data_IF_643109895110
#
_entry.id   IF_643109895110
#
_cell.length_a   1.000
_cell.length_b   1.000
_cell.length_c   1.000
_cell.angle_alpha   90.00
_cell.angle_beta   90.00
_cell.angle_gamma   90.00
#
_symmetry.space_group_name_H-M   'P 1'
#
loop_
_entity.id
_entity.type
_entity.pdbx_description
1 polymer ?
#
# COMPACT_ATOMS: atom_id res chain seq x y z
N UNK A 1 10.23 -11.70 16.20
CA UNK A 1 10.05 -10.57 15.96
C UNK A 1 10.73 -10.16 14.85
N UNK A 2 9.73 -9.71 13.81
CA UNK A 2 10.62 -9.12 12.46
C UNK A 2 10.87 -7.43 12.54
N UNK A 3 11.73 -7.18 12.40
CA UNK A 3 11.44 -5.27 12.61
C UNK A 3 11.26 -4.88 11.31
N UNK A 4 10.55 -3.78 11.83
CA UNK A 4 9.46 -2.55 10.50
C UNK A 4 10.19 -2.82 9.42
N UNK A 5 11.69 -2.58 9.17
CA UNK A 5 12.25 -2.30 8.29
C UNK A 5 11.93 -3.98 7.27
N UNK A 6 12.43 -4.60 7.69
CA UNK A 6 12.06 -6.07 7.16
C UNK A 6 10.75 -6.32 6.75
N UNK A 7 9.88 -6.21 7.03
CA UNK A 7 8.49 -6.45 7.00
C UNK A 7 8.37 -5.24 5.63
N UNK A 8 8.56 -3.56 5.96
CA UNK A 8 8.67 -2.85 4.54
C UNK A 8 9.10 -3.35 3.13
N UNK A 9 10.38 -3.87 3.48
CA UNK A 9 11.09 -5.03 2.34
C UNK A 9 10.33 -5.76 1.87
N UNK A 10 9.83 -6.75 2.58
CA UNK A 10 8.55 -7.77 2.08
C UNK A 10 7.75 -7.46 1.53
N UNK A 11 7.26 -6.39 1.39
CA UNK A 11 5.91 -5.54 1.68
C UNK A 11 6.22 -4.70 0.12
N UNK A 12 7.67 -4.29 -0.23
CA UNK A 12 7.95 -3.59 -1.29
C UNK A 12 8.44 -4.95 -2.75
N UNK A 13 8.88 -5.60 -1.84
CA UNK A 13 8.65 -7.19 -2.92
C UNK A 13 7.58 -7.18 -3.38
N UNK A 14 7.16 -7.62 -2.62
CA UNK A 14 5.52 -8.48 -2.62
C UNK A 14 4.80 -7.63 -3.98
N UNK A 15 4.88 -6.20 -3.55
CA UNK A 15 4.37 -5.54 -5.08
C UNK A 15 4.73 -5.77 -5.75
N UNK A 16 5.98 -5.64 -6.47
CA UNK A 16 7.41 -6.12 -7.36
C UNK A 16 6.77 -7.15 -7.65
N UNK A 17 6.73 -8.42 -7.15
CA UNK A 17 6.57 -9.72 -7.65
C UNK A 17 4.61 -9.41 -8.69
N UNK A 18 4.02 -9.18 -7.53
CA UNK A 18 2.72 -8.60 -8.39
C UNK A 18 2.43 -8.38 -9.44
N UNK A 19 3.54 -6.88 -10.00
CA UNK A 19 3.10 -6.48 -10.84
C UNK A 19 4.42 -6.98 -11.76
N UNK A 20 5.17 -7.91 -11.65
CA UNK A 20 6.45 -8.54 -12.60
C UNK A 20 5.79 -8.66 -14.06
N UNK A 21 4.79 -8.37 -14.15
CA UNK A 21 4.08 -9.19 -15.44
C UNK A 21 3.03 -8.31 -16.28
N UNK A 22 2.44 -8.08 -15.07
CA UNK A 22 1.11 -6.98 -15.17
C UNK A 22 1.47 -5.37 -15.01
N UNK A 23 0.46 -4.62 -15.47
CA UNK A 23 0.42 -3.24 -14.98
C UNK A 23 0.00 -2.70 -13.70
N UNK A 24 -1.15 -3.78 -13.83
CA UNK A 24 -2.39 -3.76 -12.29
C UNK A 24 -2.76 -5.24 -11.47
N UNK A 25 -3.00 -5.38 -10.45
CA UNK A 25 -3.65 -6.09 -9.64
C UNK A 25 -4.52 -5.93 -8.61
N UNK A 26 -5.43 -7.08 -8.28
CA UNK A 26 -6.59 -6.65 -7.34
C UNK A 26 -5.72 -7.55 -6.50
N UNK A 27 -5.39 -7.24 -4.87
CA UNK A 27 -4.92 -7.98 -3.61
C UNK A 27 -5.71 -8.36 -2.79
N UNK A 28 -6.15 -8.89 -2.13
CA UNK A 28 -6.16 -8.90 -0.25
C UNK A 28 -5.23 -7.71 0.48
N UNK A 29 -5.38 -6.91 1.16
CA UNK A 29 -4.65 -5.77 1.77
C UNK A 29 -3.78 -7.02 2.85
N UNK A 30 -3.96 -7.91 3.24
CA UNK A 30 -3.06 -8.95 3.99
C UNK A 30 -2.37 -9.29 3.78
N UNK A 31 -2.17 -9.76 2.14
CA UNK A 31 -1.45 -10.28 1.09
C UNK A 31 -0.01 -9.93 0.73
N UNK A 32 -0.39 -8.25 1.13
CA UNK A 32 1.11 -7.80 0.71
C UNK A 32 2.11 -7.70 2.02
N UNK A 33 1.89 -8.00 3.42
CA UNK A 33 2.27 -8.04 4.06
C UNK A 33 2.79 -9.27 5.35
N UNK A 34 3.78 -9.46 6.37
CA UNK A 34 4.39 -11.10 6.85
C UNK A 34 4.31 -11.00 8.38
N UNK A 35 2.68 -9.58 8.34
CA UNK A 35 2.60 -9.79 9.97
C UNK A 35 1.40 -9.23 10.10
N UNK A 36 0.69 -9.75 11.20
CA UNK A 36 -1.09 -9.39 11.59
C UNK A 36 -0.82 -8.02 12.04
N UNK A 37 -2.08 -7.67 11.34
CA UNK A 37 -2.55 -6.02 11.84
C UNK A 37 -4.10 -6.23 11.22
N UNK A 38 -5.18 -5.30 11.65
CA UNK A 38 -6.48 -5.05 12.39
C UNK A 38 -6.93 -4.27 11.42
N UNK A 39 -6.22 -3.27 10.89
CA UNK A 39 -6.72 -1.91 9.83
C UNK A 39 -5.42 -1.31 9.27
N UNK A 40 -5.21 -0.84 8.04
CA UNK A 40 -4.24 -0.17 7.47
C UNK A 40 -4.92 0.81 6.78
N UNK A 41 -4.57 2.10 7.27
CA UNK A 41 -5.01 3.77 6.83
C UNK A 41 -3.59 3.95 5.95
N UNK A 42 -3.91 5.11 4.93
CA UNK A 42 -3.55 5.65 3.74
C UNK A 42 -2.88 6.94 4.62
N UNK A 43 -2.16 7.81 4.24
CA UNK A 43 -2.28 9.01 5.34
C UNK A 43 -0.98 9.93 4.09
N UNK A 44 -1.77 10.92 3.69
CA UNK A 44 -1.09 11.79 2.63
C UNK A 44 -0.55 12.89 3.80
N UNK A 45 0.93 13.08 4.05
CA UNK A 45 1.53 13.63 4.54
C UNK A 45 2.63 14.00 3.44
N UNK A 46 4.40 14.53 4.01
CA UNK A 46 5.44 15.09 3.12
C UNK A 46 5.71 13.57 2.30
N UNK A 47 5.08 12.02 2.71
CA UNK A 47 5.56 11.36 2.54
C UNK A 47 3.63 10.23 2.39
N UNK A 48 4.00 9.48 1.15
CA UNK A 48 2.54 8.60 1.75
C UNK A 48 2.99 7.26 3.01
N UNK A 49 1.84 8.00 3.89
CA UNK A 49 2.10 6.96 5.15
C UNK A 49 1.07 5.69 5.02
N UNK A 50 2.17 4.83 5.30
CA UNK A 50 0.96 3.11 5.42
C UNK A 50 1.10 2.96 6.80
N UNK A 51 -0.35 2.85 7.72
CA UNK A 51 -0.14 3.12 9.10
C UNK A 51 -1.01 1.50 9.30
N UNK A 52 0.16 0.60 10.02
CA UNK A 52 -1.07 -0.76 10.03
C UNK A 52 -1.11 -0.91 11.81
N UNK A 53 -1.92 -1.04 12.24
CA UNK A 53 -2.43 -0.80 13.90
C UNK A 53 -3.07 -2.23 13.95
N UNK A 54 -2.50 -2.48 14.92
CA UNK A 54 -2.76 -4.10 15.91
C UNK A 54 -3.15 -4.13 17.28
N UNK A 55 -4.19 -3.90 18.10
CA UNK A 55 -4.68 -4.38 19.50
C UNK A 55 -3.70 -2.94 20.11
N UNK A 56 -3.53 -1.74 19.46
CA UNK A 56 -2.53 -0.40 19.92
C UNK A 56 -1.70 -0.62 20.17
N UNK A 57 -0.82 -1.37 19.03
CA UNK A 57 0.21 -1.30 18.63
C UNK A 57 0.52 -0.51 17.14
N UNK A 58 1.35 0.57 16.73
CA UNK A 58 1.16 0.73 14.99
C UNK A 58 2.67 0.62 14.36
N UNK A 59 2.93 0.20 13.57
CA UNK A 59 3.51 -0.06 12.10
C UNK A 59 3.26 0.85 10.92
N UNK A 60 4.33 1.55 10.85
CA UNK A 60 4.21 2.76 10.16
C UNK A 60 5.29 2.56 8.41
N UNK A 61 4.85 2.65 7.48
CA UNK A 61 5.54 2.88 6.37
C UNK A 61 5.28 4.20 5.58
N UNK A 62 6.86 4.53 5.39
CA UNK A 62 6.72 5.99 4.87
C UNK A 62 7.40 6.03 3.52
N UNK A 63 6.50 6.00 2.86
CA UNK A 63 6.95 6.00 0.98
C UNK A 63 7.48 6.95 0.34
N UNK A 64 8.17 7.29 -0.33
CA UNK A 64 8.82 8.36 -0.89
C UNK A 64 7.31 8.66 -2.41
N UNK A 65 6.97 9.89 -2.50
CA UNK A 65 6.01 10.14 -3.65
C UNK A 65 6.38 9.84 -5.31
N UNK A 66 7.70 9.91 -5.30
CA UNK A 66 8.91 9.63 -6.39
C UNK A 66 8.34 7.97 -6.88
N UNK A 67 8.24 7.27 -5.21
CA UNK A 67 7.96 5.60 -5.65
C UNK A 67 6.54 5.60 -5.72
N UNK A 68 5.99 5.65 -4.84
CA UNK A 68 4.72 5.41 -4.58
C UNK A 68 3.41 6.70 -4.30
N UNK A 69 2.06 6.31 -4.52
CA UNK A 69 0.75 7.31 -5.06
C UNK A 69 -0.01 6.59 -4.56
N UNK A 70 -1.27 7.53 -3.66
CA UNK A 70 -2.72 7.86 -3.51
C UNK A 70 -2.94 8.56 -4.59
N UNK A 71 -4.09 8.92 -5.02
CA UNK A 71 -4.63 10.27 -5.55
C UNK A 71 -5.36 10.45 -4.17
N UNK A 72 -5.68 12.28 -4.47
CA UNK A 72 -6.15 13.21 -3.37
C UNK A 72 -7.46 12.13 -2.97
N UNK A 73 -8.03 12.83 -1.82
CA UNK A 73 -9.39 12.38 -1.25
C UNK A 73 -11.03 12.00 -1.89
N UNK A 74 -10.96 13.11 -2.75
CA UNK A 74 -12.27 13.61 -3.29
C UNK A 74 -11.93 12.52 -4.66
N UNK A 75 -11.07 12.25 -5.06
CA UNK A 75 -11.01 10.75 -6.62
C UNK A 75 -11.62 9.89 -5.92
N UNK A 76 -12.13 9.10 -6.81
CA UNK A 76 -12.85 7.95 -7.00
C UNK A 76 -11.81 6.74 -6.63
N UNK A 77 -12.38 6.18 -5.43
CA UNK A 77 -11.74 5.17 -4.99
C UNK A 77 -10.06 5.23 -4.71
N UNK A 78 -9.95 6.91 -4.32
CA UNK A 78 -8.58 6.88 -3.17
C UNK A 78 -8.80 6.08 -1.82
N UNK A 79 -8.02 5.76 -1.70
CA UNK A 79 -7.45 5.47 -0.13
C UNK A 79 -7.32 6.54 0.72
N UNK A 80 -6.68 7.85 0.22
CA UNK A 80 -6.34 8.80 0.98
C UNK A 80 -7.10 8.87 1.92
N UNK A 81 -6.47 9.03 3.22
CA UNK A 81 -7.24 9.47 4.87
C UNK A 81 -8.29 8.61 5.04
N UNK A 82 -8.13 7.35 4.53
CA UNK A 82 -8.77 5.72 4.06
C UNK A 82 -8.48 5.06 4.84
N UNK A 83 -8.78 4.13 5.53
CA UNK A 83 -8.18 2.79 6.30
C UNK A 83 -9.59 1.32 5.51
N UNK A 84 -8.27 0.55 5.83
CA UNK A 84 -9.33 -0.75 4.73
C UNK A 84 -8.72 -2.05 6.20
N UNK A 85 -9.13 -2.88 6.13
CA UNK A 85 -9.62 -4.13 7.04
C UNK A 85 -8.49 -5.08 6.00
N UNK A 86 -8.12 -6.34 6.84
CA UNK A 86 -7.28 -7.43 6.66
C UNK A 86 -7.80 -7.90 4.92
N UNK A 87 -9.18 -8.13 5.10
CA UNK A 87 -9.96 -8.79 4.63
C UNK A 87 -9.86 -7.48 2.54
N UNK A 88 -10.40 -6.57 2.87
CA UNK A 88 -10.16 -6.28 1.85
C UNK A 88 -9.53 -5.86 0.72
N UNK A 89 -10.22 -5.95 -0.77
CA UNK A 89 -9.57 -5.90 -1.85
C UNK A 89 -8.74 -4.65 -2.00
N UNK A 90 -7.32 -4.53 -2.87
CA UNK A 90 -7.14 -2.90 -2.84
C UNK A 90 -6.54 -3.05 -4.51
N UNK A 91 -6.47 -2.14 -5.51
CA UNK A 91 -5.94 -2.51 -6.16
C UNK A 91 -4.29 -1.63 -6.48
N UNK A 92 -3.25 -2.23 -6.66
CA UNK A 92 -2.23 -1.69 -6.85
C UNK A 92 -2.04 -2.14 -8.22
N UNK A 93 -1.13 -0.86 -9.41
CA UNK A 93 -0.81 -0.21 -10.62
C UNK A 93 0.17 0.53 -10.61
N UNK A 94 1.02 0.37 -11.90
CA UNK A 94 1.82 1.26 -12.70
C UNK A 94 1.44 2.76 -13.04
N UNK A 95 1.32 3.79 -12.28
CA UNK A 95 0.59 4.97 -12.65
C UNK A 95 0.82 5.21 -14.30
N UNK A 96 1.91 4.92 -14.37
CA UNK A 96 2.92 5.47 -15.86
C UNK A 96 3.61 4.24 -16.09
N UNK A 97 2.97 3.26 -16.92
CA UNK A 97 3.78 1.91 -17.15
C UNK A 97 5.08 2.46 -18.19
N UNK A 98 5.99 2.13 -18.13
CA UNK A 98 7.48 2.43 -18.58
C UNK A 98 8.02 3.30 -18.65
N UNK A 99 7.71 4.06 -17.73
CA UNK A 99 8.40 5.44 -17.57
C UNK A 99 8.97 5.91 -16.33
N UNK A 100 8.76 4.88 -14.88
CA UNK A 100 8.66 5.28 -13.67
C UNK A 100 8.76 4.63 -12.53
N UNK A 101 7.56 3.58 -12.96
CA UNK A 101 7.15 2.66 -12.25
C UNK A 101 6.34 3.13 -10.31
N UNK A 102 5.67 4.10 -11.08
CA UNK A 102 5.20 4.77 -9.57
C UNK A 102 4.41 3.87 -9.50
N UNK A 103 4.27 3.03 -8.17
CA UNK A 103 2.88 2.01 -7.81
C UNK A 103 1.68 3.17 -6.72
N UNK A 104 0.71 3.18 -8.09
CA UNK A 104 -0.22 3.80 -7.53
C UNK A 104 -1.53 2.76 -6.38
N UNK A 105 -1.82 3.16 -5.71
CA UNK A 105 -2.79 2.61 -4.74
C UNK A 105 -4.20 3.06 -5.25
N UNK A 106 -4.91 2.03 -4.81
CA UNK A 106 -6.71 2.20 -5.15
C UNK A 106 -7.61 1.27 -4.40
N UNK A 107 -8.82 1.96 -4.09
CA UNK A 107 -9.74 1.02 -3.62
C UNK A 107 -10.40 -0.15 -4.57
N UNK A 108 -10.43 -1.55 -4.53
CA UNK A 108 -10.99 -2.07 -5.24
C UNK A 108 -12.69 -2.19 -5.75
N UNK A 109 -13.10 -2.76 -6.70
CA UNK A 109 -14.65 -2.46 -6.57
C UNK A 109 -14.86 -3.53 -6.15
#
# INVERSE_FOLDING_TARGET
>A
MTSTKDSERHFLQRIADTLAQQDSAVVKASELTDFDWDTLCFERDKKLLLKFSSGGQETVFALPYETHYVAEPYVEKSLAERCVGREDRIVIRKKYPGYQDVIEFQQAD
#
